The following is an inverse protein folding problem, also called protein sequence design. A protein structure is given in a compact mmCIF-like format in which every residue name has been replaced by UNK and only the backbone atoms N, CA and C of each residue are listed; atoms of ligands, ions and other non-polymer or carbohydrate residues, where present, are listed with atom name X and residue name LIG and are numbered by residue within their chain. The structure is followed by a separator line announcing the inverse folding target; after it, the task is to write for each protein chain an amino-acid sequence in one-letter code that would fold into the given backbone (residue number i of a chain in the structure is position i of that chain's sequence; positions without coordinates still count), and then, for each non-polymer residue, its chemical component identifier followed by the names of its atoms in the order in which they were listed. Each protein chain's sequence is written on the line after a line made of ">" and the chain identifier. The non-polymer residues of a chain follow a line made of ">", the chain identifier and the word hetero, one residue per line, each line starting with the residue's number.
data_IF_335179243163
#
_entry.id   IF_335179243163
#
_cell.length_a   1.000
_cell.length_b   1.000
_cell.length_c   1.000
_cell.angle_alpha   90.00
_cell.angle_beta   90.00
_cell.angle_gamma   90.00
#
_symmetry.space_group_name_H-M   'P 1'
#
loop_
_entity.id
_entity.type
_entity.pdbx_description
1 polymer ?
#
# COMPACT_ATOMS: atom_id res chain seq x y z
N UNK A 1 27.34 -18.36 -18.04
CA UNK A 1 26.51 -17.61 -18.49
C UNK A 1 25.79 -16.39 -18.19
N UNK A 2 26.48 -15.22 -18.57
CA UNK A 2 25.09 -14.14 -18.02
C UNK A 2 23.81 -14.33 -18.65
N UNK A 3 22.65 -13.98 -17.72
CA UNK A 3 21.65 -14.26 -17.73
C UNK A 3 21.17 -13.21 -19.21
N UNK A 4 20.72 -13.77 -20.12
CA UNK A 4 19.93 -12.79 -21.69
C UNK A 4 18.75 -12.05 -21.01
N UNK A 5 18.36 -11.11 -22.00
CA UNK A 5 17.06 -10.25 -21.61
C UNK A 5 15.76 -10.74 -21.69
N UNK A 6 16.53 -12.40 -22.51
CA UNK A 6 14.96 -12.69 -23.29
C UNK A 6 14.81 -14.11 -22.29
N UNK A 7 15.60 -14.62 -21.13
CA UNK A 7 14.88 -15.41 -20.66
C UNK A 7 13.91 -14.70 -19.73
N UNK A 8 13.42 -13.40 -19.15
CA UNK A 8 12.69 -13.33 -18.09
C UNK A 8 11.57 -12.45 -19.50
N UNK A 9 9.87 -13.78 -19.11
CA UNK A 9 8.77 -13.20 -19.74
C UNK A 9 7.84 -12.13 -18.87
N UNK A 10 8.47 -11.38 -18.12
CA UNK A 10 7.60 -10.23 -17.68
C UNK A 10 8.68 -9.55 -17.16
N UNK A 11 8.90 -8.73 -18.20
CA UNK A 11 9.66 -6.98 -17.39
C UNK A 11 8.93 -6.19 -16.67
N UNK A 12 8.87 -5.99 -15.04
CA UNK A 12 8.13 -5.28 -14.62
C UNK A 12 9.01 -4.20 -14.38
N UNK A 13 8.30 -3.32 -15.67
CA UNK A 13 8.10 -2.22 -15.14
C UNK A 13 7.77 -1.19 -14.33
N UNK A 14 9.02 -0.65 -13.12
CA UNK A 14 8.30 0.24 -11.79
C UNK A 14 7.73 1.30 -12.64
N UNK A 15 6.58 1.70 -12.30
CA UNK A 15 5.35 2.50 -12.73
C UNK A 15 5.23 3.34 -11.98
N UNK A 16 5.45 3.10 -10.26
CA UNK A 16 5.39 3.07 -9.16
C UNK A 16 6.35 4.43 -8.68
N UNK A 17 6.83 5.12 -9.93
CA UNK A 17 7.78 6.27 -9.46
C UNK A 17 7.58 7.45 -10.20
N UNK A 18 6.81 7.39 -11.64
CA UNK A 18 6.57 8.01 -12.82
C UNK A 18 5.56 9.05 -13.26
N UNK A 19 4.61 8.55 -12.99
CA UNK A 19 3.42 8.95 -13.33
C UNK A 19 2.32 9.24 -12.32
N UNK A 20 2.16 8.53 -10.94
CA UNK A 20 1.18 8.84 -9.66
C UNK A 20 1.83 9.27 -8.86
N UNK A 21 1.38 10.27 -8.09
CA UNK A 21 1.73 10.64 -7.11
C UNK A 21 1.31 9.48 -5.73
N UNK A 22 1.89 7.96 -5.51
CA UNK A 22 1.35 7.29 -4.80
C UNK A 22 1.49 7.90 -3.28
N UNK A 23 2.53 8.27 -2.69
CA UNK A 23 2.89 8.60 -1.88
C UNK A 23 2.02 9.48 -1.30
N UNK A 24 0.96 10.66 -1.93
CA UNK A 24 0.30 11.10 -1.27
C UNK A 24 -1.02 10.21 -1.20
N UNK A 25 -1.33 10.02 -2.25
CA UNK A 25 -2.73 8.98 -2.10
C UNK A 25 -2.56 7.58 -1.52
N UNK A 26 -1.24 7.25 -0.98
CA UNK A 26 -1.45 5.72 0.10
C UNK A 26 -1.29 6.86 1.37
N UNK A 27 -0.76 8.01 1.75
CA UNK A 27 -0.77 8.72 2.80
C UNK A 27 -2.04 9.37 3.44
N UNK A 28 -2.53 9.96 2.35
CA UNK A 28 -4.20 10.70 2.51
C UNK A 28 -5.31 9.60 2.82
N UNK A 29 -4.87 8.17 2.24
CA UNK A 29 -5.74 6.91 1.98
C UNK A 29 -5.87 6.29 3.77
N UNK A 30 -4.88 6.57 4.16
CA UNK A 30 -4.21 5.36 5.17
C UNK A 30 -4.51 6.54 6.63
N UNK A 31 -4.51 7.81 6.86
CA UNK A 31 -4.24 8.31 7.50
C UNK A 31 -5.82 8.14 8.69
N UNK A 32 -6.96 7.76 8.23
CA UNK A 32 -8.42 7.41 8.52
C UNK A 32 -7.94 6.15 9.59
N UNK A 33 -7.02 5.32 8.75
CA UNK A 33 -7.27 4.46 10.03
C UNK A 33 -5.93 4.73 10.66
N UNK A 34 -4.57 5.53 10.86
CA UNK A 34 -3.95 5.51 11.87
C UNK A 34 -4.15 6.58 12.97
N UNK A 35 -5.81 7.19 12.58
CA UNK A 35 -6.23 7.94 13.36
C UNK A 35 -7.06 7.55 14.22
N UNK A 36 -7.60 5.89 14.20
CA UNK A 36 -8.34 5.06 14.94
C UNK A 36 -7.17 4.43 16.12
N UNK A 37 -6.39 4.85 15.69
CA UNK A 37 -5.44 3.63 16.64
C UNK A 37 -4.70 4.96 17.52
N UNK A 38 -4.21 5.25 18.93
CA UNK A 38 -3.30 5.49 19.65
C UNK A 38 -1.07 5.47 19.56
N UNK A 39 -1.78 4.13 19.26
CA UNK A 39 -0.40 3.52 18.44
C UNK A 39 0.58 4.29 17.20
N UNK A 40 -0.67 4.58 16.15
CA UNK A 40 -0.13 5.62 15.13
C UNK A 40 0.55 6.86 15.63
N UNK A 41 -0.20 7.38 16.67
CA UNK A 41 0.51 8.47 16.87
C UNK A 41 1.95 8.88 17.15
N UNK A 42 2.33 8.70 17.11
CA UNK A 42 4.00 8.79 16.75
C UNK A 42 4.48 8.64 15.27
N UNK A 43 3.69 7.98 14.27
CA UNK A 43 3.76 7.98 13.16
C UNK A 43 4.46 9.34 12.46
N UNK A 44 5.41 9.70 11.65
CA UNK A 44 5.28 10.15 10.72
C UNK A 44 4.70 9.80 9.26
N UNK A 45 4.62 10.75 8.53
CA UNK A 45 4.54 10.18 7.59
C UNK A 45 4.87 8.73 6.25
N UNK A 46 6.38 9.19 6.66
CA UNK A 46 7.59 8.37 6.26
C UNK A 46 7.62 7.35 7.18
N UNK A 47 6.87 6.82 7.84
CA UNK A 47 6.95 5.65 9.03
C UNK A 47 5.82 4.83 8.08
N UNK A 48 4.67 5.85 8.06
CA UNK A 48 3.51 4.91 7.74
C UNK A 48 4.07 4.76 5.75
N UNK A 49 4.47 5.06 4.88
CA UNK A 49 4.54 4.77 4.00
C UNK A 49 5.85 3.48 3.83
N UNK A 50 6.93 3.63 4.88
CA UNK A 50 8.03 2.42 4.90
C UNK A 50 7.30 1.15 5.52
N UNK A 51 6.13 1.39 6.54
CA UNK A 51 5.05 0.31 7.01
C UNK A 51 4.88 -0.59 6.03
N UNK A 52 3.96 0.28 5.07
CA UNK A 52 3.03 0.07 3.87
C UNK A 52 4.45 -0.62 3.19
N UNK A 53 4.76 0.20 2.53
CA UNK A 53 5.71 -0.47 1.27
C UNK A 53 6.08 -2.12 1.68
N UNK A 54 6.96 -2.13 3.11
CA UNK A 54 7.30 -3.23 3.45
C UNK A 54 6.56 -4.24 3.75
N UNK A 55 5.00 -4.11 3.36
CA UNK A 55 4.39 -4.96 3.43
C UNK A 55 3.59 -5.30 2.42
N UNK A 56 3.84 -4.79 1.43
CA UNK A 56 3.20 -4.62 -0.47
C UNK A 56 4.04 -5.83 -0.56
N UNK A 57 5.68 -5.27 -0.42
CA UNK A 57 6.98 -6.01 -1.05
C UNK A 57 6.63 -7.49 -0.74
N UNK A 58 6.59 -7.67 0.41
CA UNK A 58 5.87 -9.13 0.91
C UNK A 58 4.84 -9.54 0.77
N UNK A 59 3.72 -8.84 0.02
CA UNK A 59 2.63 -9.64 -0.57
C UNK A 59 3.21 -9.93 -1.82
N UNK A 60 3.65 -8.98 -2.51
CA UNK A 60 3.57 -9.41 -3.67
C UNK A 60 5.15 -10.46 -4.02
N UNK A 61 5.65 -10.52 -3.20
CA UNK A 61 6.80 -11.57 -3.65
C UNK A 61 5.93 -13.17 -2.87
N UNK A 62 5.27 -13.21 -2.56
CA UNK A 62 3.98 -14.18 -1.78
C UNK A 62 3.16 -14.45 -2.68
N UNK A 63 2.49 -13.62 -3.32
CA UNK A 63 1.00 -13.60 -4.35
C UNK A 63 1.41 -12.60 -5.22
N UNK A 64 2.06 -13.19 -6.58
CA UNK A 64 2.66 -12.38 -7.20
C UNK A 64 1.14 -12.58 -8.36
N UNK A 65 0.19 -13.25 -7.97
CA UNK A 65 -0.92 -13.65 -9.30
C UNK A 65 -2.28 -12.44 -8.47
N UNK A 66 -1.91 -12.00 -7.40
CA UNK A 66 -2.65 -10.72 -6.56
C UNK A 66 -2.98 -9.79 -7.29
N UNK A 67 -3.97 -8.77 -7.81
CA UNK A 67 -4.51 -7.90 -8.00
C UNK A 67 -3.86 -6.75 -7.32
N UNK A 68 -3.21 -5.94 -7.90
CA UNK A 68 -3.09 -4.39 -6.99
C UNK A 68 -3.71 -4.24 -5.81
N UNK A 69 -5.17 -4.03 -6.47
CA UNK A 69 -6.48 -3.53 -5.61
C UNK A 69 -6.20 -4.83 -4.66
N UNK A 70 -6.13 -5.77 -4.63
CA UNK A 70 -6.24 -6.74 -3.58
C UNK A 70 -4.99 -6.80 -2.65
N UNK A 71 -4.06 -6.29 -3.18
CA UNK A 71 -2.32 -5.91 -2.54
C UNK A 71 -2.52 -5.37 -1.44
N UNK A 72 -3.67 -3.86 -2.09
CA UNK A 72 -3.38 -2.85 -1.09
C UNK A 72 -4.42 -2.95 -0.18
N UNK A 73 -5.51 -3.46 -0.20
CA UNK A 73 -6.35 -3.82 0.67
C UNK A 73 -5.99 -4.66 1.87
N UNK A 74 -5.10 -6.45 1.32
CA UNK A 74 -4.44 -6.95 2.04
C UNK A 74 -3.44 -5.96 3.00
N UNK A 75 -2.53 -5.15 1.93
CA UNK A 75 -1.89 -4.00 3.02
C UNK A 75 -2.16 -3.45 4.13
N UNK A 76 -3.47 -2.98 3.99
CA UNK A 76 -3.98 -2.06 4.92
C UNK A 76 -4.53 -2.95 6.25
N UNK A 77 -5.30 -3.61 5.88
CA UNK A 77 -5.64 -4.75 6.72
C UNK A 77 -4.33 -5.41 7.46
N UNK A 78 -3.25 -5.40 7.13
CA UNK A 78 -2.30 -5.70 7.91
C UNK A 78 -1.30 -5.03 9.05
N UNK A 79 -1.48 -3.58 8.41
CA UNK A 79 -0.98 -2.85 9.11
C UNK A 79 -2.34 -2.37 10.22
N UNK A 80 -3.67 -2.88 10.54
CA UNK A 80 -4.40 -1.97 10.83
C UNK A 80 -4.51 -3.39 12.37
N UNK A 81 -3.64 -4.15 11.69
CA UNK A 81 -3.76 -5.26 12.66
C UNK A 81 -2.59 -5.15 13.99
N UNK A 82 -1.55 -4.94 12.98
CA UNK A 82 0.06 -4.62 13.52
C UNK A 82 -0.33 -3.33 14.83
N UNK A 83 -1.48 -2.30 14.35
CA UNK A 83 -1.97 -0.94 14.75
C UNK A 83 -2.49 -1.42 16.28
N UNK A 84 -3.34 -2.48 16.31
CA UNK A 84 -3.96 -3.26 17.17
C UNK A 84 -3.95 -4.12 17.90
N UNK A 85 -2.69 -5.00 17.85
CA UNK A 85 -1.56 -5.46 18.38
C UNK A 85 -0.57 -4.59 19.45
N UNK A 86 -0.14 -3.52 18.92
CA UNK A 86 0.51 -2.41 19.47
C UNK A 86 -0.30 -1.66 20.50
N UNK A 87 -1.36 -1.35 20.07
CA UNK A 87 -2.32 -0.88 21.53
C UNK A 87 -2.66 -1.61 22.49
N UNK A 88 -2.51 -2.78 22.22
CA UNK A 88 -3.08 -4.10 23.31
C UNK A 88 -4.33 -4.28 23.47
N UNK A 89 -5.18 -4.13 22.23
CA UNK A 89 -6.69 -4.32 21.61
C UNK A 89 -6.86 -5.65 20.94
N UNK A 90 -5.93 -6.70 21.02
CA UNK A 90 -6.38 -7.89 20.62
C UNK A 90 -7.58 -8.40 20.78
N UNK A 91 -8.04 -8.01 21.77
CA UNK A 91 -9.72 -8.40 22.00
C UNK A 91 -10.78 -8.00 21.54
N UNK A 92 -10.60 -6.92 20.77
CA UNK A 92 -12.19 -5.96 19.96
C UNK A 92 -11.80 -6.84 18.62
N UNK A 93 -12.77 -7.23 18.26
CA UNK A 93 -13.00 -8.17 16.68
C UNK A 93 -12.40 -7.01 15.90
N UNK A 94 -11.57 -7.42 15.05
CA UNK A 94 -11.19 -6.84 13.58
C UNK A 94 -11.99 -5.97 13.62
N UNK A 95 -12.46 -4.76 13.32
CA UNK A 95 -13.71 -3.64 12.25
C UNK A 95 -13.52 -4.85 11.02
N UNK A 96 -14.61 -5.42 11.11
CA UNK A 96 -15.42 -6.33 10.35
C UNK A 96 -15.74 -5.53 8.90
N UNK A 97 -14.93 -4.15 8.44
CA UNK A 97 -15.62 -4.13 7.86
C UNK A 97 -14.41 -4.22 6.28
N UNK A 98 -14.42 -5.06 6.20
CA UNK A 98 -13.63 -5.34 4.72
C UNK A 98 -14.23 -4.42 3.66
N UNK A 99 -14.86 -4.03 3.92
CA UNK A 99 -15.24 -2.80 2.94
C UNK A 99 -14.36 -1.26 3.16
N UNK A 100 -14.02 -1.59 4.00
CA UNK A 100 -12.75 -0.36 4.56
C UNK A 100 -11.59 -0.59 3.82
N UNK A 101 -11.25 -1.83 4.08
CA UNK A 101 -9.65 -2.69 3.54
C UNK A 101 -10.01 -2.45 1.64
N UNK A 102 -11.40 -2.82 1.21
CA UNK A 102 -11.74 -2.81 -0.48
C UNK A 102 -11.52 -1.63 -1.23
N UNK A 103 -11.88 -0.61 -0.15
CA UNK A 103 -12.25 0.94 -0.45
C UNK A 103 -10.88 1.80 -0.45
N UNK A 104 -9.54 0.99 0.53
CA UNK A 104 -8.57 1.79 0.39
C UNK A 104 -7.99 1.07 -0.96
N UNK A 105 -8.22 -0.58 -1.21
CA UNK A 105 -7.53 -1.29 -2.36
C UNK A 105 -7.83 -0.46 -3.71
N UNK A 106 -9.47 0.08 -3.73
CA UNK A 106 -10.11 0.51 -4.88
C UNK A 106 -9.78 2.74 -4.91
N UNK A 107 -8.80 2.88 -3.97
CA UNK A 107 -8.09 4.29 -3.98
C UNK A 107 -7.42 4.85 -5.16
N UNK A 108 -6.86 3.69 -5.86
CA UNK A 108 -5.68 3.73 -6.37
C UNK A 108 -6.42 4.41 -7.94
N UNK A 109 -7.24 4.63 -7.69
CA UNK A 109 -8.35 5.46 -9.55
C UNK A 109 -8.40 6.85 -8.95
N UNK A 110 -8.26 7.27 -7.73
CA UNK A 110 -8.50 8.51 -6.98
C UNK A 110 -6.89 9.34 -6.49
N UNK A 111 -6.00 8.58 -6.99
CA UNK A 111 -4.42 9.17 -6.66
C UNK A 111 -4.15 9.87 -7.75
N UNK A 112 -3.70 11.38 -6.91
CA UNK A 112 -3.51 12.41 -7.22
C UNK A 112 -2.09 11.82 -8.59
N UNK A 113 -2.06 12.12 -9.96
CA UNK A 113 -1.63 11.92 -10.99
C UNK A 113 -0.23 13.50 -10.91
N UNK A 114 0.99 12.89 -10.83
CA UNK A 114 2.10 14.28 -11.19
C UNK A 114 1.78 15.02 -12.13
N UNK A 115 1.89 16.76 -11.55
CA UNK A 115 1.78 17.33 -12.69
C UNK A 115 2.55 18.11 -13.58
N UNK A 116 3.34 17.19 -13.67
CA UNK A 116 4.06 17.00 -14.99
C UNK A 116 4.33 16.47 -15.98
N UNK A 117 2.70 16.08 -16.19
CA UNK A 117 2.84 14.72 -17.42
C UNK A 117 1.99 15.16 -19.04
N UNK A 118 2.85 16.65 -19.39
CA UNK A 118 3.14 16.65 -20.85
C UNK A 118 4.65 16.61 -21.28
N UNK A 119 5.36 15.90 -21.04
CA UNK A 119 6.78 16.91 -21.39
C UNK A 119 7.66 15.39 -21.94
N UNK A 120 7.20 13.80 -21.81
CA UNK A 120 8.11 13.02 -22.42
C UNK A 120 7.31 11.59 -23.23
N UNK A 121 6.96 11.96 -24.16
CA UNK A 121 6.50 11.40 -25.58
C UNK A 121 7.19 11.54 -26.18
#
# INVERSE_FOLDING_TARGET
>A
SSPKLTDFKVLVFDTYGTLADWETGIHNAIKPLLSKYPASASWTRDDALKAFTAIELDLQAREPDLLYADVLAKAHEIIEERLRAASGKEETPASTDDQEHIAFGQSVKDWPVFPDSPGAL
#
